data_IF_506830937937
#
_entry.id   IF_506830937937
#
_cell.length_a   1.000
_cell.length_b   1.000
_cell.length_c   1.000
_cell.angle_alpha   90.00
_cell.angle_beta   90.00
_cell.angle_gamma   90.00
#
_symmetry.space_group_name_H-M   'P 1'
#
loop_
_entity.id
_entity.type
_entity.pdbx_description
1 polymer ?
#
# COMPACT_ATOMS: atom_id res chain seq x y z
N UNK A 1 -5.28 7.93 2.22
CA UNK A 1 -5.97 6.72 2.80
C UNK A 1 -4.07 5.98 3.46
N UNK A 2 -4.29 6.36 4.86
CA UNK A 2 -3.38 5.41 5.89
C UNK A 2 -3.42 4.07 5.39
N UNK A 3 -2.20 3.52 5.29
CA UNK A 3 -2.18 1.69 4.52
C UNK A 3 -1.16 1.25 6.13
N UNK A 4 -1.49 0.14 6.97
CA UNK A 4 -0.44 -0.43 7.99
C UNK A 4 -0.65 -1.34 6.97
N UNK A 5 1.02 -1.70 6.17
CA UNK A 5 1.13 -2.79 5.42
C UNK A 5 1.66 -3.61 6.77
N UNK A 6 1.73 -5.10 6.09
CA UNK A 6 1.94 -6.18 7.22
C UNK A 6 2.84 -7.00 6.32
N UNK A 7 3.73 -6.07 5.71
CA UNK A 7 5.34 -6.48 5.36
C UNK A 7 6.50 -6.18 5.69
N UNK A 8 7.23 -7.34 6.28
CA UNK A 8 8.28 -7.34 7.29
C UNK A 8 9.68 -6.82 6.79
N UNK A 9 9.47 -6.65 5.37
CA UNK A 9 11.39 -6.09 4.87
C UNK A 9 11.11 -4.97 3.65
N UNK A 10 12.18 -3.84 4.00
CA UNK A 10 12.22 -2.68 3.10
C UNK A 10 12.09 -2.67 1.62
N UNK A 11 12.24 -3.99 0.94
CA UNK A 11 12.22 -3.97 -0.53
C UNK A 11 10.69 -4.60 -0.54
N UNK A 12 9.89 -5.31 0.17
CA UNK A 12 8.83 -5.70 0.18
C UNK A 12 7.51 -4.13 -0.03
N UNK A 13 8.00 -3.72 0.67
CA UNK A 13 7.26 -2.51 0.96
C UNK A 13 7.36 -1.62 0.05
N UNK A 14 8.68 -1.35 -0.64
CA UNK A 14 8.86 -0.42 -1.50
C UNK A 14 7.95 -0.74 -2.94
N UNK A 15 8.69 -2.47 -3.10
CA UNK A 15 7.41 -2.85 -4.59
C UNK A 15 6.29 -2.50 -3.84
N UNK A 16 5.45 -2.86 -2.86
CA UNK A 16 4.23 -1.89 -2.40
C UNK A 16 3.70 -0.72 -2.77
N UNK A 17 4.11 -0.26 -2.18
CA UNK A 17 4.53 1.72 -2.70
C UNK A 17 4.29 1.77 -4.27
N UNK A 18 5.62 0.93 -4.92
CA UNK A 18 5.44 1.54 -6.20
C UNK A 18 4.31 0.54 -7.11
N UNK A 19 4.14 -0.40 -6.69
CA UNK A 19 2.82 -1.41 -7.13
C UNK A 19 1.20 -0.12 -7.10
N UNK A 20 0.98 0.64 -5.89
CA UNK A 20 -0.11 1.47 -5.48
C UNK A 20 -0.18 2.45 -6.68
N UNK A 21 1.17 3.13 -6.26
CA UNK A 21 1.82 4.59 -7.49
C UNK A 21 1.77 4.19 -8.63
N UNK A 22 1.78 3.19 -9.45
CA UNK A 22 1.23 2.78 -10.45
C UNK A 22 -0.07 2.35 -10.74
N UNK A 23 -1.03 2.31 -9.65
CA UNK A 23 -2.48 2.08 -9.88
C UNK A 23 -2.82 3.09 -10.51
N UNK A 24 -3.50 3.35 -11.68
CA UNK A 24 -4.54 4.94 -11.83
C UNK A 24 -5.30 5.34 -10.78
N UNK A 25 -5.31 7.02 -10.71
CA UNK A 25 -6.06 6.61 -9.27
C UNK A 25 -5.26 7.14 -8.02
N UNK A 26 -4.37 6.82 -7.87
CA UNK A 26 -3.13 6.56 -6.61
C UNK A 26 -1.90 7.05 -6.93
N UNK A 27 -1.29 7.55 -6.05
CA UNK A 27 0.16 8.03 -5.67
C UNK A 27 0.19 7.87 -4.37
N UNK A 28 1.93 6.87 -4.08
CA UNK A 28 1.80 6.84 -2.98
C UNK A 28 3.24 8.02 -2.57
N UNK A 29 2.71 8.82 -0.78
CA UNK A 29 3.50 9.67 -0.92
C UNK A 29 4.19 9.94 0.14
N UNK A 30 4.34 9.38 1.29
CA UNK A 30 5.58 9.07 2.08
C UNK A 30 5.35 7.46 3.03
N UNK A 31 6.70 7.17 3.42
CA UNK A 31 6.58 5.66 4.01
C UNK A 31 7.13 6.03 5.44
N UNK A 32 6.43 5.98 7.12
CA UNK A 32 6.24 6.66 8.11
C UNK A 32 7.72 5.81 8.34
N UNK A 33 8.44 6.68 9.17
CA UNK A 33 9.85 6.02 9.63
C UNK A 33 10.39 5.07 10.79
N UNK A 34 8.68 4.27 11.10
CA UNK A 34 9.12 2.45 11.49
C UNK A 34 8.64 1.64 10.26
N UNK A 35 8.54 2.15 9.28
CA UNK A 35 8.14 1.25 8.11
C UNK A 35 6.47 0.80 8.41
N UNK A 36 5.92 1.49 9.95
CA UNK A 36 4.38 0.50 9.97
C UNK A 36 3.21 1.28 8.88
N UNK A 37 3.10 2.22 8.50
CA UNK A 37 2.55 3.10 7.62
C UNK A 37 3.01 3.58 6.24
N UNK A 38 2.12 3.31 5.36
CA UNK A 38 2.14 3.77 4.15
C UNK A 38 1.13 4.93 3.77
N UNK A 39 1.22 6.09 3.28
CA UNK A 39 0.52 7.13 3.36
C UNK A 39 0.37 7.51 1.56
N UNK A 40 -1.03 6.72 1.25
CA UNK A 40 -1.35 7.30 -0.15
C UNK A 40 -2.09 8.17 -0.27
N UNK A 41 -1.89 9.11 -1.14
CA UNK A 41 -3.07 9.65 -1.67
C UNK A 41 -3.91 8.98 -3.36
N UNK A 42 -5.21 9.37 -2.69
CA UNK A 42 -6.14 8.85 -3.73
C UNK A 42 -6.74 10.05 -4.56
N UNK A 43 -7.17 9.68 -6.18
CA UNK A 43 -8.01 11.36 -6.53
C UNK A 43 -9.05 11.02 -6.34
N UNK A 44 -9.52 10.27 -6.25
CA UNK A 44 -11.06 9.99 -5.89
C UNK A 44 -11.34 8.69 -4.49
N UNK A 45 -12.11 8.82 -3.73
CA UNK A 45 -12.50 7.72 -2.87
C UNK A 45 -13.82 8.72 -1.94
N UNK A 46 -14.87 7.63 -2.25
CA UNK A 46 -15.80 7.53 -1.33
C UNK A 46 -15.64 7.33 -0.15
N UNK A 47 -15.17 6.08 -0.18
CA UNK A 47 -14.94 5.07 1.21
C UNK A 47 -13.42 4.45 1.40
N UNK A 48 -12.75 5.65 1.58
CA UNK A 48 -10.98 5.24 2.56
C UNK A 48 -10.81 3.67 2.69
N UNK A 49 -11.67 3.19 3.45
CA UNK A 49 -11.45 2.11 4.21
C UNK A 49 -11.83 0.62 3.07
N UNK A 50 -13.25 1.06 2.39
CA UNK A 50 -13.19 0.10 1.20
C UNK A 50 -11.86 -0.16 0.12
N UNK A 51 -11.05 1.06 0.13
CA UNK A 51 -10.53 1.43 -0.87
C UNK A 51 -8.68 0.74 -0.21
N UNK A 52 -8.28 0.70 0.91
CA UNK A 52 -7.83 0.25 1.70
C UNK A 52 -7.87 -1.17 1.97
N UNK A 53 -8.89 -1.79 2.09
CA UNK A 53 -9.42 -2.97 2.25
C UNK A 53 -8.80 -3.67 0.56
N UNK A 54 -9.48 -3.12 -0.37
CA UNK A 54 -9.03 -3.69 -1.52
C UNK A 54 -7.56 -3.48 -2.10
N UNK A 55 -7.14 -2.35 -1.33
CA UNK A 55 -5.36 -2.33 -1.78
C UNK A 55 -4.61 -3.64 -1.69
N UNK A 56 -5.09 -4.08 0.29
CA UNK A 56 -4.57 -4.86 0.83
C UNK A 56 -4.75 -6.45 0.29
N UNK A 57 -6.14 -6.66 -0.38
CA UNK A 57 -6.40 -7.85 -0.70
C UNK A 57 -5.71 -8.50 -1.95
N UNK A 58 -5.30 -6.92 -2.84
CA UNK A 58 -5.27 -6.92 -3.94
C UNK A 58 -3.48 -7.27 -4.59
N UNK A 59 -3.09 -6.00 -3.26
CA UNK A 59 -1.16 -6.46 -3.67
C UNK A 59 -1.04 -6.77 -2.64
N UNK A 60 -1.04 -6.29 -1.19
CA UNK A 60 -0.21 -7.18 -0.40
C UNK A 60 -0.71 -8.18 0.21
N UNK A 61 -1.57 -9.09 -0.33
CA UNK A 61 -1.30 -10.25 -0.24
C UNK A 61 -0.72 -11.47 -1.03
N UNK A 62 -0.84 -10.79 -2.16
CA UNK A 62 0.12 -11.25 -3.31
C UNK A 62 1.92 -11.26 -2.75
N UNK A 63 2.25 -9.65 -2.88
CA UNK A 63 3.38 -9.50 -2.18
C UNK A 63 4.13 -10.38 -1.04
N UNK A 64 3.13 -10.32 0.24
CA UNK A 64 3.39 -11.57 1.08
C UNK A 64 4.00 -13.31 0.40
N UNK A 65 3.19 -13.49 -0.74
CA UNK A 65 3.91 -14.70 -1.09
C UNK A 65 4.93 -15.08 -2.12
N UNK A 66 5.69 -13.96 -2.38
CA UNK A 66 6.58 -13.21 -2.89
C UNK A 66 7.90 -12.84 -2.36
N UNK A 67 7.21 -12.46 -0.89
CA UNK A 67 8.53 -12.13 -0.16
C UNK A 67 9.02 -12.84 1.22
N UNK A 68 7.54 -14.51 1.43
CA UNK A 68 8.08 -15.12 2.40
C UNK A 68 8.98 -15.96 2.23
#
# INVERSE_FOLDING_TARGET
LVIPPELDTPEAITVFAGTISLTPGTVSADVSACGKYLLVHALDSADPEADIARIKQRYEARLKKVFA
#
